data_IF_605040189559
#
_entry.id   IF_605040189559
#
_cell.length_a   1.000
_cell.length_b   1.000
_cell.length_c   1.000
_cell.angle_alpha   90.00
_cell.angle_beta   90.00
_cell.angle_gamma   90.00
#
_symmetry.space_group_name_H-M   'P 1'
#
loop_
_entity.id
_entity.type
_entity.pdbx_description
1 polymer ?
#
# COMPACT_ATOMS: atom_id res chain seq x y z
N UNK A 1 -25.38 -42.55 13.53
CA UNK A 1 -23.93 -42.12 14.38
C UNK A 1 -23.25 -40.45 13.29
N UNK A 2 -24.00 -39.11 14.70
CA UNK A 2 -23.23 -38.06 13.92
C UNK A 2 -22.05 -37.89 14.51
N UNK A 3 -21.12 -37.86 13.72
CA UNK A 3 -19.42 -37.76 14.14
C UNK A 3 -19.56 -36.10 14.66
N UNK A 4 -19.21 -36.15 15.87
CA UNK A 4 -18.48 -34.59 16.29
C UNK A 4 -17.32 -33.78 15.51
N UNK A 5 -17.59 -32.93 14.59
CA UNK A 5 -16.81 -32.02 14.01
C UNK A 5 -15.91 -31.22 15.26
N UNK A 6 -14.84 -31.70 15.50
CA UNK A 6 -13.82 -30.50 16.77
C UNK A 6 -13.65 -29.63 16.39
N UNK A 7 -13.94 -28.64 17.25
CA UNK A 7 -13.83 -27.31 16.77
C UNK A 7 -12.76 -26.88 16.26
N UNK A 8 -13.27 -26.45 15.15
CA UNK A 8 -12.30 -26.23 14.23
C UNK A 8 -11.53 -24.92 14.96
N UNK A 9 -10.13 -24.59 15.73
CA UNK A 9 -9.49 -24.05 16.45
C UNK A 9 -9.83 -22.44 15.30
N UNK A 10 -10.06 -21.27 16.07
CA UNK A 10 -10.19 -20.41 14.55
C UNK A 10 -9.16 -19.32 15.53
N UNK A 11 -7.59 -19.15 14.94
CA UNK A 11 -6.46 -18.28 15.80
C UNK A 11 -6.69 -17.20 15.20
N UNK A 12 -6.61 -16.07 15.46
CA UNK A 12 -6.27 -14.69 15.29
C UNK A 12 -5.39 -14.26 14.08
N UNK A 13 -6.10 -14.22 12.64
CA UNK A 13 -4.52 -13.94 11.90
C UNK A 13 -3.14 -12.83 12.29
N UNK A 14 -2.07 -13.44 12.08
CA UNK A 14 -1.24 -11.93 12.46
C UNK A 14 0.34 -13.04 11.91
N UNK A 15 1.16 -11.72 11.62
CA UNK A 15 2.20 -11.37 11.30
C UNK A 15 3.61 -12.14 12.21
N UNK A 16 3.77 -13.47 11.80
CA UNK A 16 5.10 -13.91 12.70
C UNK A 16 6.30 -13.42 12.20
N UNK A 17 6.67 -13.54 11.15
CA UNK A 17 7.99 -12.04 10.94
C UNK A 17 8.05 -11.92 9.26
N UNK A 18 9.15 -11.09 8.87
CA UNK A 18 9.33 -10.38 7.90
C UNK A 18 10.66 -10.45 7.39
N UNK A 19 10.72 -11.03 6.11
CA UNK A 19 12.41 -11.05 5.89
C UNK A 19 12.76 -10.19 4.64
N UNK A 20 13.49 -9.51 4.93
CA UNK A 20 14.02 -9.16 3.18
C UNK A 20 14.81 -9.60 2.20
N UNK A 21 14.21 -9.83 1.37
CA UNK A 21 14.58 -10.59 0.35
C UNK A 21 15.56 -9.58 -0.69
N UNK A 22 14.93 -8.34 -1.45
CA UNK A 22 15.72 -7.46 -1.64
C UNK A 22 15.24 -5.84 -1.44
N UNK A 23 16.45 -5.22 -1.79
CA UNK A 23 16.23 -3.60 -1.00
C UNK A 23 16.97 -2.53 -1.83
N UNK A 24 16.05 -2.17 -2.46
CA UNK A 24 16.32 -0.77 -3.40
C UNK A 24 16.15 0.75 -3.07
N UNK A 25 16.80 1.49 -2.97
CA UNK A 25 16.51 2.93 -2.40
C UNK A 25 15.33 3.28 -2.62
N UNK A 26 14.00 3.05 -3.37
CA UNK A 26 12.90 3.46 -3.18
C UNK A 26 11.93 2.87 -3.17
N UNK A 27 12.04 1.07 -3.03
CA UNK A 27 11.49 0.11 -2.44
C UNK A 27 12.31 -1.03 -2.42
N UNK A 28 10.98 -1.88 -1.20
CA UNK A 28 11.96 -3.34 -0.86
C UNK A 28 10.83 -4.29 -0.92
N UNK A 29 11.70 -5.23 -1.33
CA UNK A 29 10.37 -6.75 -0.88
C UNK A 29 10.95 -7.55 -0.29
N UNK A 30 9.87 -8.27 0.36
CA UNK A 30 9.85 -9.17 1.94
C UNK A 30 9.26 -10.36 1.91
N UNK A 31 9.64 -11.29 1.90
CA UNK A 31 8.74 -12.35 2.52
C UNK A 31 8.41 -12.48 4.11
N UNK A 32 6.59 -11.86 3.78
CA UNK A 32 6.29 -12.34 5.13
C UNK A 32 5.56 -13.63 5.50
N UNK A 33 6.06 -14.03 6.68
CA UNK A 33 5.03 -15.43 7.08
C UNK A 33 4.42 -14.90 8.17
N UNK A 34 3.04 -15.32 7.97
CA UNK A 34 1.96 -15.22 8.39
C UNK A 34 1.00 -16.67 9.14
N UNK A 35 0.43 -16.61 10.29
CA UNK A 35 -0.55 -17.15 10.71
C UNK A 35 -2.10 -17.06 10.12
N UNK A 36 -2.78 -18.35 8.99
CA UNK A 36 -4.15 -18.10 8.56
C UNK A 36 -5.03 -18.49 10.13
N UNK A 37 -6.57 -17.82 9.34
CA UNK A 37 -7.56 -18.06 10.55
C UNK A 37 -7.76 -19.80 10.98
N UNK A 38 -6.98 -20.31 9.83
CA UNK A 38 -7.28 -22.40 10.60
C UNK A 38 -5.89 -22.60 11.07
N UNK A 39 -5.00 -21.64 11.66
CA UNK A 39 -3.71 -22.07 12.34
C UNK A 39 -2.59 -22.46 11.62
N UNK A 40 -3.13 -22.64 10.46
CA UNK A 40 -1.77 -22.70 9.09
C UNK A 40 -0.81 -21.63 9.20
N UNK A 41 1.00 -21.81 9.26
CA UNK A 41 1.78 -21.45 8.77
C UNK A 41 1.80 -21.08 7.03
N UNK A 42 1.83 -19.70 7.05
CA UNK A 42 1.91 -19.33 5.03
C UNK A 42 2.85 -18.11 5.05
N UNK A 43 3.52 -18.32 3.79
CA UNK A 43 4.40 -17.13 3.56
C UNK A 43 3.87 -16.32 2.40
N UNK A 44 3.82 -15.14 2.25
CA UNK A 44 3.67 -14.44 0.80
C UNK A 44 4.45 -13.45 0.53
N UNK A 45 5.12 -13.13 -0.02
CA UNK A 45 5.86 -11.66 -0.93
C UNK A 45 4.83 -10.52 -1.32
N UNK A 46 5.51 -9.65 -0.27
CA UNK A 46 5.36 -8.30 0.12
C UNK A 46 6.02 -7.23 -0.40
N UNK A 47 5.72 -6.42 -1.17
CA UNK A 47 6.65 -4.72 -1.69
C UNK A 47 5.97 -3.99 -0.04
N UNK A 48 7.05 -3.09 0.11
CA UNK A 48 7.07 -2.22 0.90
C UNK A 48 8.21 -0.65 0.26
N UNK A 49 7.25 0.81 0.67
CA UNK A 49 8.61 1.28 0.36
C UNK A 49 9.97 1.43 1.44
N UNK A 50 10.53 2.13 0.80
CA UNK A 50 11.98 2.47 1.58
C UNK A 50 11.68 3.63 2.53
N UNK A 51 11.07 4.82 1.82
CA UNK A 51 10.81 5.90 2.16
C UNK A 51 9.48 5.82 3.19
N UNK A 52 8.56 5.28 3.44
CA UNK A 52 7.80 5.54 5.12
C UNK A 52 8.62 5.93 6.33
N UNK A 53 7.97 7.15 6.69
CA UNK A 53 8.82 7.45 7.97
C UNK A 53 8.19 6.50 9.25
N UNK A 54 8.76 6.13 10.25
CA UNK A 54 8.48 5.96 10.97
C UNK A 54 7.11 6.88 11.81
N UNK A 55 6.36 5.59 12.45
CA UNK A 55 5.05 6.86 13.08
C UNK A 55 4.22 7.30 12.17
N UNK A 56 4.23 7.32 11.00
CA UNK A 56 3.15 7.88 10.09
C UNK A 56 1.60 6.72 9.35
N UNK A 57 1.13 7.02 9.54
CA UNK A 57 -0.33 6.47 9.09
C UNK A 57 -0.86 5.91 8.10
N UNK A 58 0.02 6.53 7.12
CA UNK A 58 0.21 6.72 5.62
C UNK A 58 1.30 6.68 5.10
N UNK A 59 1.88 6.09 3.66
CA UNK A 59 2.73 6.46 2.83
C UNK A 59 2.43 7.88 1.77
N UNK A 60 1.03 8.29 1.66
CA UNK A 60 0.90 9.53 0.71
C UNK A 60 -0.50 9.46 0.99
N UNK A 61 -1.06 10.68 0.39
CA UNK A 61 -2.39 11.27 0.06
C UNK A 61 -3.03 11.35 -1.65
N UNK A 62 -3.95 10.76 -1.73
CA UNK A 62 -4.87 11.29 -2.99
C UNK A 62 -5.91 11.99 -2.78
N UNK A 63 -6.28 13.11 -3.38
CA UNK A 63 -6.78 14.12 -3.51
C UNK A 63 -7.97 14.18 -4.94
N UNK A 64 -9.09 13.94 -4.03
CA UNK A 64 -10.54 14.07 -4.95
C UNK A 64 -11.11 15.21 -4.62
N UNK A 65 -10.53 15.96 -5.99
CA UNK A 65 -10.78 17.63 -5.90
C UNK A 65 -11.67 18.02 -6.58
N UNK A 66 -13.17 18.22 -6.13
CA UNK A 66 -14.13 18.65 -6.57
C UNK A 66 -14.02 20.50 -7.13
N UNK A 67 -14.30 20.62 -8.29
CA UNK A 67 -14.28 21.71 -8.80
C UNK A 67 -16.13 22.37 -9.09
N UNK A 68 -16.26 23.66 -8.52
CA UNK A 68 -17.49 23.91 -8.42
C UNK A 68 -17.65 25.14 -8.51
N UNK A 69 -18.47 25.30 -9.83
CA UNK A 69 -19.16 26.47 -10.62
C UNK A 69 -20.30 26.63 -10.46
N UNK A 70 -20.93 28.14 -10.30
CA UNK A 70 -22.54 28.47 -10.32
C UNK A 70 -23.28 27.48 -10.93
N UNK A 71 -22.99 27.74 -12.20
CA UNK A 71 -23.88 27.34 -13.18
C UNK A 71 -23.51 25.98 -14.38
N UNK A 72 -22.52 25.73 -13.75
CA UNK A 72 -22.02 23.96 -14.46
C UNK A 72 -22.14 22.96 -13.46
N UNK A 73 -22.01 21.43 -13.66
CA UNK A 73 -21.83 20.57 -13.02
C UNK A 73 -20.50 20.64 -12.50
N UNK A 74 -20.47 19.57 -11.37
CA UNK A 74 -19.53 19.68 -10.72
C UNK A 74 -18.07 18.77 -11.28
N UNK A 75 -16.92 19.37 -11.32
CA UNK A 75 -15.99 18.26 -12.18
C UNK A 75 -15.06 18.27 -11.58
N UNK A 76 -14.18 16.61 -11.89
CA UNK A 76 -13.40 16.29 -10.62
C UNK A 76 -12.12 16.64 -11.73
N UNK A 77 -11.07 17.17 -10.66
CA UNK A 77 -9.79 17.66 -11.34
C UNK A 77 -9.17 16.13 -11.25
N UNK A 78 -8.17 16.22 -12.28
CA UNK A 78 -7.44 15.11 -12.54
C UNK A 78 -6.08 15.39 -12.81
N UNK A 79 -4.74 14.64 -12.96
CA UNK A 79 -3.43 14.78 -13.63
C UNK A 79 -2.95 13.88 -14.54
N UNK A 80 -2.32 14.34 -15.30
CA UNK A 80 -1.87 13.66 -16.67
C UNK A 80 -0.77 13.49 -16.39
N UNK A 81 0.28 12.20 -16.10
CA UNK A 81 2.17 12.33 -15.88
C UNK A 81 2.21 10.76 -16.38
N UNK A 82 3.79 10.76 -16.99
CA UNK A 82 4.30 10.00 -17.33
C UNK A 82 4.66 8.95 -16.31
N UNK A 83 4.24 7.67 -16.16
CA UNK A 83 4.42 6.94 -14.78
C UNK A 83 5.55 5.92 -15.51
N UNK A 84 6.74 5.60 -15.13
CA UNK A 84 7.83 4.58 -15.30
C UNK A 84 7.44 3.53 -15.39
N UNK A 85 6.84 2.86 -14.54
CA UNK A 85 6.61 1.48 -13.49
C UNK A 85 5.52 1.27 -14.88
N UNK A 86 4.64 2.03 -15.72
CA UNK A 86 3.65 1.72 -16.62
C UNK A 86 4.07 1.59 -18.01
N UNK A 87 5.12 2.70 -18.35
CA UNK A 87 5.91 2.47 -19.32
C UNK A 87 4.60 3.40 -20.33
N UNK A 88 4.04 5.10 -19.92
CA UNK A 88 3.21 5.79 -20.33
C UNK A 88 2.56 6.62 -19.40
N UNK A 89 1.79 7.24 -20.26
CA UNK A 89 1.13 8.31 -19.59
C UNK A 89 -0.50 7.93 -18.80
N UNK A 90 -0.19 8.20 -17.69
CA UNK A 90 -1.64 7.54 -16.77
C UNK A 90 -2.70 9.28 -16.48
N UNK A 91 -3.70 8.82 -16.59
CA UNK A 91 -4.61 10.06 -15.70
C UNK A 91 -4.99 9.68 -14.34
N UNK A 92 -5.26 10.38 -13.07
CA UNK A 92 -4.70 9.81 -11.94
C UNK A 92 -5.51 11.05 -11.84
N UNK A 93 -5.65 10.87 -10.19
CA UNK A 93 -6.12 12.04 -9.25
C UNK A 93 -4.89 12.66 -8.55
N UNK A 94 -4.76 14.07 -8.24
CA UNK A 94 -3.81 14.51 -8.22
C UNK A 94 -3.29 14.11 -6.39
N UNK A 95 -2.14 13.68 -6.52
CA UNK A 95 -1.20 12.30 -5.38
C UNK A 95 -0.58 12.97 -4.75
N UNK A 96 -0.10 12.94 -3.50
CA UNK A 96 1.69 13.57 -3.02
C UNK A 96 1.92 12.50 -2.12
N UNK A 97 3.34 12.30 -2.07
CA UNK A 97 4.09 11.47 -1.15
C UNK A 97 4.65 12.76 -0.29
N UNK A 98 5.03 12.36 0.68
CA UNK A 98 6.06 13.24 1.50
C UNK A 98 7.35 13.61 0.81
N UNK A 99 7.90 12.55 0.31
CA UNK A 99 9.12 13.05 -0.88
C UNK A 99 8.91 13.98 -1.70
N UNK A 100 8.00 14.24 -2.06
CA UNK A 100 7.74 15.03 -3.16
C UNK A 100 7.94 16.32 -2.57
N UNK A 101 7.27 16.81 -1.75
CA UNK A 101 7.01 18.42 -0.71
C UNK A 101 8.25 18.40 0.07
N UNK A 102 8.93 17.47 0.29
CA UNK A 102 10.39 17.98 0.94
C UNK A 102 11.57 17.15 0.50
N UNK A 103 12.14 17.88 -0.89
CA UNK A 103 13.41 16.49 -1.35
C UNK A 103 14.11 16.80 -0.14
N UNK A 104 14.82 15.67 0.40
CA UNK A 104 16.21 15.69 1.05
C UNK A 104 17.06 15.83 0.67
N UNK A 105 17.51 17.24 0.65
CA UNK A 105 18.82 17.47 0.09
C UNK A 105 19.24 16.47 0.62
N UNK A 106 20.59 15.67 -0.70
CA UNK A 106 21.48 15.16 -0.45
C UNK A 106 22.48 16.04 0.44
N UNK A 107 23.05 15.20 1.62
CA UNK A 107 24.17 15.03 2.13
C UNK A 107 25.20 13.94 1.93
#
# INVERSE_FOLDING_TARGET
>A
MSNPEDPKVTTTPHIIKEEVLAEGKWVKLEQTTYMDPAGNTRTWETAKRTTRRTNTEADGVGIIALLKRTLHKDCVVMVKQFRPPMGGNTLEFPAADWVILYPTTDQ
#
